data_IF_778482090368
#
_entry.id   IF_778482090368
#
_cell.length_a   1.000
_cell.length_b   1.000
_cell.length_c   1.000
_cell.angle_alpha   90.00
_cell.angle_beta   90.00
_cell.angle_gamma   90.00
#
_symmetry.space_group_name_H-M   'P 1'
#
loop_
_entity.id
_entity.type
_entity.pdbx_description
1 polymer ?
#
# COMPACT_ATOMS: atom_id res chain seq x y z
N UNK A 1 -36.16 72.44 33.63
CA UNK A 1 -36.26 71.05 32.41
C UNK A 1 -35.14 70.06 33.13
N UNK A 2 -34.75 68.91 33.82
CA UNK A 2 -33.88 68.78 33.96
C UNK A 2 -33.69 67.48 33.29
N UNK A 3 -32.16 67.26 32.37
CA UNK A 3 -32.21 65.78 31.93
C UNK A 3 -30.87 65.25 32.46
N UNK A 4 -31.09 64.02 33.02
CA UNK A 4 -30.51 63.31 33.55
C UNK A 4 -29.58 62.48 32.55
N UNK A 5 -27.96 62.79 32.56
CA UNK A 5 -27.18 61.71 31.63
C UNK A 5 -26.86 60.04 31.96
N UNK A 6 -27.34 59.86 31.09
CA UNK A 6 -27.23 57.67 31.36
C UNK A 6 -25.98 57.12 30.85
N UNK A 7 -25.27 57.16 32.42
CA UNK A 7 -23.32 56.55 31.98
C UNK A 7 -23.66 55.55 31.71
N UNK A 8 -22.85 54.73 30.35
CA UNK A 8 -22.12 54.12 29.91
C UNK A 8 -21.43 53.22 30.28
N UNK A 9 -21.65 51.60 30.96
CA UNK A 9 -20.77 50.64 31.46
C UNK A 9 -19.94 50.00 30.07
N UNK A 10 -18.69 50.50 30.17
CA UNK A 10 -18.14 49.84 29.17
C UNK A 10 -16.99 48.76 30.12
N UNK A 11 -17.46 47.33 29.67
CA UNK A 11 -17.03 46.09 30.48
C UNK A 11 -14.77 46.37 30.06
N UNK A 12 -14.71 46.09 31.35
CA UNK A 12 -12.93 45.99 31.31
C UNK A 12 -12.67 45.14 30.65
N UNK A 13 -11.53 45.30 29.74
CA UNK A 13 -10.74 44.84 28.67
C UNK A 13 -9.98 43.53 29.38
N UNK A 14 -9.88 42.44 29.45
CA UNK A 14 -10.07 41.05 29.89
C UNK A 14 -8.39 40.76 29.05
N UNK A 15 -7.81 41.45 29.76
CA UNK A 15 -5.97 41.33 28.41
C UNK A 15 -5.02 39.35 28.94
N UNK A 16 -4.70 39.14 28.41
CA UNK A 16 -3.68 38.27 28.73
C UNK A 16 -2.18 38.59 29.41
N UNK A 17 -2.16 38.27 30.09
CA UNK A 17 -0.86 38.79 30.88
C UNK A 17 0.82 38.15 30.04
N UNK A 18 1.28 38.74 30.28
CA UNK A 18 2.45 38.94 29.30
C UNK A 18 3.38 37.56 29.93
N UNK A 19 3.84 37.60 31.34
CA UNK A 19 3.47 36.10 32.12
C UNK A 19 2.68 34.60 31.16
N UNK A 20 1.80 35.08 31.15
CA UNK A 20 0.25 34.07 30.84
C UNK A 20 1.04 33.67 29.01
N UNK A 21 1.41 34.77 28.46
CA UNK A 21 2.13 34.44 27.11
C UNK A 21 3.43 33.56 27.09
N UNK A 22 4.03 33.93 28.24
CA UNK A 22 5.51 33.38 27.98
C UNK A 22 4.97 31.67 28.12
N UNK A 23 4.26 31.35 29.60
CA UNK A 23 4.38 29.71 30.26
C UNK A 23 3.49 29.53 29.18
N UNK A 24 2.36 30.26 28.79
CA UNK A 24 1.68 29.49 27.28
C UNK A 24 2.18 28.60 25.95
N UNK A 25 3.71 29.53 25.83
CA UNK A 25 4.64 29.52 24.31
C UNK A 25 5.92 28.10 25.36
N UNK A 26 6.25 28.33 26.54
CA UNK A 26 6.84 27.55 27.22
C UNK A 26 5.93 26.21 27.01
N UNK A 27 5.28 25.97 27.52
CA UNK A 27 4.29 24.61 27.59
C UNK A 27 4.22 23.91 26.05
N UNK A 28 4.22 24.83 25.01
CA UNK A 28 3.76 24.53 23.68
C UNK A 28 5.09 23.95 22.87
N UNK A 29 6.38 24.43 23.26
CA UNK A 29 7.24 24.09 23.16
C UNK A 29 7.86 22.82 23.73
N UNK A 30 7.27 22.40 24.65
CA UNK A 30 7.45 21.19 25.29
C UNK A 30 6.16 20.07 24.82
N UNK A 31 5.10 20.45 24.64
CA UNK A 31 4.20 19.12 23.80
C UNK A 31 4.81 19.22 22.44
N UNK A 32 5.06 20.21 22.02
CA UNK A 32 5.70 20.24 20.08
C UNK A 32 6.86 19.34 20.42
N UNK A 33 8.16 19.17 21.04
CA UNK A 33 8.95 18.00 21.38
C UNK A 33 8.56 17.13 21.73
N UNK A 34 7.95 16.86 22.20
CA UNK A 34 7.52 15.16 22.53
C UNK A 34 6.26 14.89 21.29
N UNK A 35 5.23 15.50 20.93
CA UNK A 35 4.34 15.23 19.86
C UNK A 35 5.37 14.57 18.24
N UNK A 36 5.87 15.52 17.77
CA UNK A 36 6.57 15.58 16.47
C UNK A 36 6.97 13.87 16.40
N UNK A 37 7.60 13.40 16.98
CA UNK A 37 8.24 11.71 16.87
C UNK A 37 7.11 10.77 16.56
N UNK A 38 6.13 10.79 16.82
CA UNK A 38 4.94 9.88 17.05
C UNK A 38 3.84 10.08 15.09
N UNK A 39 4.61 10.81 14.94
CA UNK A 39 3.71 11.29 13.55
C UNK A 39 4.45 10.59 11.94
N UNK A 40 5.98 10.15 12.75
CA UNK A 40 6.61 9.80 11.71
C UNK A 40 6.61 8.03 11.47
N UNK A 41 6.34 7.57 12.78
CA UNK A 41 5.79 5.95 12.47
C UNK A 41 4.76 5.79 11.94
N UNK A 42 3.43 6.68 12.24
CA UNK A 42 2.28 6.69 11.70
C UNK A 42 2.34 6.39 10.55
N UNK A 43 3.02 6.87 9.50
CA UNK A 43 3.03 7.07 8.19
C UNK A 43 3.63 6.35 7.33
N UNK A 44 4.82 5.74 7.63
CA UNK A 44 6.19 4.42 7.75
C UNK A 44 5.14 3.11 7.91
N UNK A 45 4.47 3.14 8.70
CA UNK A 45 3.31 1.76 9.21
C UNK A 45 2.40 1.49 8.05
N UNK A 46 2.06 2.47 7.38
CA UNK A 46 0.67 2.80 6.76
C UNK A 46 1.38 2.67 5.19
N UNK A 47 2.66 2.87 4.77
CA UNK A 47 3.19 2.58 3.56
C UNK A 47 3.64 0.59 3.47
N UNK A 48 3.68 0.20 4.57
CA UNK A 48 4.01 -0.83 4.36
C UNK A 48 2.33 -2.23 4.35
N UNK A 49 1.31 -1.40 4.80
CA UNK A 49 0.22 -2.27 5.16
C UNK A 49 -0.23 -2.07 3.82
N UNK A 50 -0.31 -0.76 2.98
CA UNK A 50 -0.47 -0.56 1.56
C UNK A 50 0.29 -1.60 0.49
N UNK A 51 1.63 -1.74 0.55
CA UNK A 51 2.28 -2.65 0.17
C UNK A 51 1.51 -3.83 0.16
N UNK A 52 1.36 -4.37 1.51
CA UNK A 52 0.79 -5.89 1.62
C UNK A 52 -0.85 -6.11 0.86
N UNK A 53 -1.48 -4.66 0.97
CA UNK A 53 -2.33 -5.00 0.96
C UNK A 53 -3.02 -4.91 -0.61
N UNK A 54 -2.45 -3.90 -1.81
CA UNK A 54 -1.63 -3.46 -3.07
C UNK A 54 -1.98 -5.15 -3.31
N UNK A 55 -0.60 -5.62 -2.65
CA UNK A 55 -0.26 -7.33 -3.68
C UNK A 55 -1.44 -7.97 -3.44
N UNK A 56 -2.18 -8.22 -2.00
CA UNK A 56 -3.11 -9.15 -1.70
C UNK A 56 -4.06 -9.06 -2.34
N UNK A 57 -4.40 -8.06 -2.72
CA UNK A 57 -5.65 -7.43 -3.83
C UNK A 57 -5.01 -7.98 -5.16
N UNK A 58 -4.02 -8.18 -5.51
CA UNK A 58 -3.69 -8.09 -7.07
C UNK A 58 -3.48 -9.49 -6.87
N UNK A 59 -3.23 -10.73 -5.68
CA UNK A 59 -3.65 -11.92 -6.12
C UNK A 59 -4.85 -12.61 -6.25
N UNK A 60 -5.58 -11.90 -5.07
CA UNK A 60 -6.81 -12.33 -5.19
C UNK A 60 -7.67 -12.06 -6.49
N UNK A 61 -7.40 -10.91 -6.74
CA UNK A 61 -7.96 -10.75 -8.34
C UNK A 61 -7.64 -11.06 -9.43
N UNK A 62 -5.95 -11.69 -9.40
CA UNK A 62 -5.85 -12.82 -10.39
C UNK A 62 -6.70 -13.90 -10.77
N UNK A 63 -6.39 -14.39 -9.46
CA UNK A 63 -7.61 -15.85 -9.11
C UNK A 63 -8.70 -15.68 -9.05
N UNK A 64 -9.44 -14.90 -8.50
CA UNK A 64 -10.67 -14.32 -8.92
C UNK A 64 -11.24 -14.21 -10.82
N UNK A 65 -10.36 -13.57 -11.60
CA UNK A 65 -10.39 -13.58 -12.93
C UNK A 65 -10.33 -14.66 -13.33
N UNK A 66 -9.03 -15.52 -13.16
CA UNK A 66 -8.97 -16.92 -13.69
C UNK A 66 -10.10 -17.96 -13.32
N UNK A 67 -10.36 -17.48 -12.50
CA UNK A 67 -11.90 -18.40 -12.03
C UNK A 67 -13.22 -18.60 -12.75
N UNK A 68 -13.24 -16.78 -12.95
CA UNK A 68 -14.30 -16.18 -13.50
C UNK A 68 -14.20 -16.34 -14.91
N UNK A 69 -13.17 -15.70 -15.54
CA UNK A 69 -13.30 -16.06 -16.80
C UNK A 69 -12.97 -17.18 -17.40
N UNK A 70 -13.09 -18.79 -16.97
CA UNK A 70 -12.88 -20.15 -17.41
C UNK A 70 -12.18 -20.19 -18.48
N UNK A 71 -10.92 -19.84 -18.98
CA UNK A 71 -10.14 -19.15 -19.94
C UNK A 71 -10.17 -20.52 -20.86
N UNK A 72 -10.48 -20.61 -21.77
CA UNK A 72 -10.76 -22.10 -22.94
C UNK A 72 -9.30 -22.77 -22.84
N UNK A 73 -9.41 -24.11 -22.31
CA UNK A 73 -8.56 -25.22 -21.94
C UNK A 73 -7.40 -25.09 -21.99
N UNK A 74 -6.60 -23.83 -21.98
CA UNK A 74 -5.03 -23.65 -21.90
C UNK A 74 -4.91 -22.01 -21.45
N UNK A 75 -5.52 -21.21 -21.50
CA UNK A 75 -5.35 -20.08 -21.08
C UNK A 75 -5.44 -19.78 -19.21
N UNK A 76 -4.27 -18.58 -19.41
CA UNK A 76 -3.82 -18.50 -17.63
C UNK A 76 -3.73 -17.08 -17.41
N UNK A 77 -4.03 -16.74 -16.44
CA UNK A 77 -3.80 -15.50 -15.48
C UNK A 77 -2.43 -15.45 -15.05
N UNK A 78 -1.69 -14.54 -15.73
CA UNK A 78 -0.47 -14.26 -14.99
C UNK A 78 -0.18 -12.61 -14.40
N UNK A 79 -0.03 -12.80 -13.21
CA UNK A 79 0.57 -11.86 -12.16
C UNK A 79 2.09 -11.61 -12.38
N UNK A 80 2.79 -10.81 -12.87
CA UNK A 80 3.90 -10.14 -12.97
C UNK A 80 4.24 -9.25 -12.57
N UNK A 81 5.62 -8.45 -12.43
CA UNK A 81 5.95 -6.71 -12.71
C UNK A 81 5.88 -6.32 -13.78
N UNK A 82 5.21 -5.09 -13.82
CA UNK A 82 4.95 -4.61 -15.41
C UNK A 82 5.97 -4.18 -15.96
N UNK A 83 6.28 -4.14 -17.02
CA UNK A 83 7.18 -3.56 -18.09
C UNK A 83 6.88 -2.24 -18.37
N UNK A 84 7.91 -1.31 -18.32
CA UNK A 84 7.80 -0.10 -18.91
C UNK A 84 6.88 0.24 -19.64
N UNK A 85 6.52 -0.46 -20.66
CA UNK A 85 5.01 0.02 -21.48
C UNK A 85 3.61 -0.53 -21.01
N UNK A 86 3.90 -0.64 -20.06
CA UNK A 86 1.99 -1.38 -18.87
C UNK A 86 1.64 -2.50 -19.92
N UNK A 87 2.06 -3.55 -20.65
CA UNK A 87 1.79 -4.09 -21.93
C UNK A 87 2.10 -5.52 -21.76
N UNK A 88 2.86 -5.98 -20.49
CA UNK A 88 3.67 -7.10 -20.10
C UNK A 88 4.40 -7.40 -19.02
N UNK A 89 4.52 -8.67 -19.15
CA UNK A 89 6.04 -8.92 -17.75
C UNK A 89 7.48 -8.23 -17.81
N UNK A 90 7.88 -7.60 -17.20
CA UNK A 90 9.96 -7.64 -17.28
C UNK A 90 10.16 -8.37 -17.11
N UNK A 91 9.63 -9.65 -16.92
CA UNK A 91 10.61 -10.68 -16.49
C UNK A 91 11.53 -10.98 -15.56
N UNK A 92 11.49 -10.08 -14.87
CA UNK A 92 12.12 -9.58 -13.48
C UNK A 92 11.92 -10.52 -12.19
N UNK A 93 12.61 -10.48 -11.29
CA UNK A 93 12.21 -10.97 -9.98
C UNK A 93 11.87 -9.63 -9.07
N UNK A 94 12.11 -8.37 -9.53
CA UNK A 94 12.40 -7.77 -8.73
C UNK A 94 10.78 -6.69 -8.52
N UNK A 95 9.88 -7.07 -8.22
CA UNK A 95 8.61 -6.90 -8.69
C UNK A 95 8.50 -4.81 -8.10
N UNK A 96 9.27 -4.07 -7.55
CA UNK A 96 9.30 -2.87 -7.07
C UNK A 96 8.40 -1.87 -7.99
N UNK A 97 8.52 -2.29 -9.73
CA UNK A 97 8.47 -0.77 -10.38
C UNK A 97 6.99 -1.24 -10.54
N UNK A 98 5.84 -2.40 -10.20
CA UNK A 98 4.88 -2.17 -9.98
C UNK A 98 4.02 -3.61 -10.32
N UNK A 99 3.16 -4.11 -10.31
CA UNK A 99 2.32 -5.19 -10.66
C UNK A 99 1.18 -5.06 -11.92
N UNK A 100 1.29 -6.05 -13.05
CA UNK A 100 0.45 -6.20 -14.14
C UNK A 100 -0.42 -7.82 -13.84
N UNK A 101 -1.70 -7.35 -13.52
CA UNK A 101 -2.46 -8.84 -14.24
C UNK A 101 -2.93 -8.56 -15.73
N UNK A 102 -2.54 -9.68 -16.00
CA UNK A 102 -2.86 -10.00 -17.76
C UNK A 102 -3.08 -11.37 -17.66
N UNK A 103 -4.25 -11.26 -18.96
CA UNK A 103 -4.39 -12.64 -19.86
C UNK A 103 -3.36 -13.09 -20.93
N UNK A 104 -2.84 -14.29 -20.53
CA UNK A 104 -2.15 -15.08 -21.43
C UNK A 104 -2.65 -16.03 -22.09
N UNK A 105 -2.39 -16.58 -23.48
CA UNK A 105 -2.86 -17.82 -24.05
C UNK A 105 -1.63 -19.31 -23.73
N UNK A 106 -1.68 -20.29 -23.78
CA UNK A 106 -1.52 -20.85 -24.35
C UNK A 106 0.10 -21.49 -24.79
N UNK A 107 0.47 -19.84 -25.37
CA UNK A 107 1.96 -20.04 -26.15
C UNK A 107 2.20 -18.91 -25.19
N UNK A 108 1.74 -17.94 -24.51
CA UNK A 108 2.35 -17.04 -23.39
C UNK A 108 1.95 -15.91 -23.84
N UNK A 109 1.63 -15.82 -25.14
CA UNK A 109 1.14 -14.14 -25.60
C UNK A 109 0.45 -13.56 -24.80
N UNK A 110 0.29 -12.39 -24.25
CA UNK A 110 -0.70 -11.37 -23.44
C UNK A 110 -1.78 -11.25 -24.69
N UNK A 111 -2.77 -11.71 -24.47
CA UNK A 111 -4.29 -11.25 -24.66
C UNK A 111 -4.49 -10.49 -24.10
N UNK A 112 -4.65 -10.16 -22.92
CA UNK A 112 -5.68 -8.72 -22.81
C UNK A 112 -4.91 -8.46 -21.23
N UNK A 113 -4.73 -7.38 -21.02
CA UNK A 113 -3.99 -5.99 -19.75
C UNK A 113 -5.86 -6.28 -19.15
N UNK A 114 -5.95 -6.94 -17.77
CA UNK A 114 -6.61 -6.54 -16.68
C UNK A 114 -6.73 -5.32 -15.62
N UNK A 115 -5.49 -5.44 -14.91
CA UNK A 115 -5.34 -4.41 -14.13
C UNK A 115 -3.88 -4.31 -14.02
N UNK A 116 -3.33 -2.91 -13.80
CA UNK A 116 -2.12 -2.48 -13.18
C UNK A 116 -1.88 -1.81 -11.83
N UNK A 117 -1.52 -2.09 -11.31
CA UNK A 117 -0.47 -1.15 -10.16
C UNK A 117 0.20 -0.22 -10.32
N UNK A 118 0.69 0.81 -9.29
CA UNK A 118 1.76 1.83 -9.76
C UNK A 118 2.61 0.92 -8.53
N UNK A 119 4.06 1.14 -8.73
CA UNK A 119 5.32 1.12 -7.74
C UNK A 119 5.01 1.61 -6.80
N UNK A 120 5.35 1.55 -5.64
CA UNK A 120 4.76 1.81 -4.23
C UNK A 120 6.48 2.31 -3.54
N UNK A 121 6.56 3.81 -3.81
CA UNK A 121 7.46 4.54 -3.33
C UNK A 121 8.46 4.08 -1.71
N UNK A 122 9.40 3.91 -2.45
CA UNK A 122 10.31 3.03 -0.93
C UNK A 122 9.98 2.32 -0.48
N UNK A 123 9.29 1.22 -1.46
CA UNK A 123 9.35 -0.35 -1.09
C UNK A 123 10.22 -0.84 -2.34
N UNK A 124 10.88 -2.04 -1.57
CA UNK A 124 11.33 -3.16 -2.67
C UNK A 124 10.78 -4.52 -2.34
N UNK A 125 9.93 -5.17 -3.76
CA UNK A 125 9.47 -5.98 -3.69
C UNK A 125 10.61 -7.31 -4.29
N UNK A 126 10.92 -8.08 -3.79
CA UNK A 126 11.56 -9.19 -4.44
C UNK A 126 10.57 -10.85 -4.46
N UNK A 127 10.55 -11.01 -5.74
CA UNK A 127 9.88 -12.49 -5.77
C UNK A 127 11.01 -13.97 -5.98
N UNK A 128 10.41 -15.08 -5.37
CA UNK A 128 11.31 -16.24 -6.06
C UNK A 128 10.78 -16.58 -7.43
N UNK A 129 9.77 -16.27 -7.86
CA UNK A 129 9.51 -16.06 -9.42
C UNK A 129 9.45 -14.93 -10.03
N UNK A 130 9.56 -14.84 -11.35
CA UNK A 130 8.91 -13.73 -12.36
C UNK A 130 7.70 -13.33 -12.70
N UNK A 131 6.87 -14.99 -12.73
CA UNK A 131 5.63 -14.38 -12.67
C UNK A 131 4.69 -15.95 -12.39
N UNK A 132 3.76 -15.38 -11.74
CA UNK A 132 2.92 -16.30 -11.41
C UNK A 132 1.23 -16.57 -12.09
N UNK A 133 1.41 -18.24 -12.68
CA UNK A 133 0.09 -18.24 -13.87
C UNK A 133 -0.61 -18.90 -12.99
N UNK A 134 -2.23 -18.30 -13.01
CA UNK A 134 -3.55 -18.39 -12.16
C UNK A 134 -4.07 -19.74 -13.43
N UNK A 135 -4.57 -20.59 -12.85
CA UNK A 135 -5.18 -21.74 -13.82
C UNK A 135 -6.74 -21.58 -13.74
N UNK A 136 -7.60 -21.87 -14.42
CA UNK A 136 -8.71 -21.88 -14.25
C UNK A 136 -9.51 -22.22 -13.37
N UNK A 137 -9.14 -23.36 -12.35
CA UNK A 137 -9.12 -23.89 -11.07
C UNK A 137 -8.76 -22.78 -9.53
N UNK A 138 -7.96 -21.54 -9.90
CA UNK A 138 -7.38 -21.05 -8.86
C UNK A 138 -6.14 -21.60 -8.69
N UNK A 139 -5.27 -22.45 -8.98
CA UNK A 139 -4.15 -22.97 -8.58
C UNK A 139 -3.39 -21.56 -9.32
N UNK A 140 -1.86 -22.28 -8.59
CA UNK A 140 -0.78 -21.25 -9.94
C UNK A 140 0.13 -22.85 -10.14
N UNK A 141 1.02 -22.10 -11.49
CA UNK A 141 1.93 -23.31 -11.72
C UNK A 141 3.28 -23.53 -10.90
N UNK A 142 3.70 -22.32 -10.07
CA UNK A 142 4.26 -22.37 -9.36
C UNK A 142 4.12 -21.37 -7.93
N UNK A 143 4.77 -22.01 -6.79
CA UNK A 143 4.78 -21.73 -5.62
C UNK A 143 6.24 -21.42 -5.07
N UNK A 144 6.55 -20.29 -4.83
CA UNK A 144 7.41 -19.26 -4.41
C UNK A 144 7.26 -18.64 -3.40
N UNK A 145 7.62 -17.44 -3.01
CA UNK A 145 7.78 -16.68 -1.76
C UNK A 145 8.27 -15.68 -2.60
N UNK A 146 7.70 -14.23 -1.75
CA UNK A 146 7.88 -13.12 -2.11
C UNK A 146 8.38 -12.10 -0.45
N UNK A 147 9.51 -11.23 -0.82
CA UNK A 147 9.83 -10.71 0.13
C UNK A 147 9.24 -9.00 -0.27
N UNK A 148 8.69 -7.73 0.68
CA UNK A 148 8.48 -6.86 0.66
C UNK A 148 9.34 -5.82 1.69
N UNK A 149 10.27 -5.22 1.51
CA UNK A 149 11.02 -4.48 2.24
C UNK A 149 10.83 -2.91 1.93
N UNK A 150 10.43 -2.44 3.35
CA UNK A 150 10.26 -0.76 3.28
C UNK A 150 10.84 -0.64 4.11
N UNK A 151 11.84 0.54 3.75
CA UNK A 151 12.62 1.00 4.69
C UNK A 151 13.69 -0.44 5.15
N UNK A 152 13.48 -0.75 6.48
CA UNK A 152 13.63 -1.53 7.81
C UNK A 152 13.16 -2.91 7.66
N UNK A 153 11.95 -2.67 7.83
CA UNK A 153 11.18 -3.50 7.89
C UNK A 153 10.82 -4.58 6.36
N UNK A 154 11.10 -5.91 6.97
CA UNK A 154 11.02 -6.95 6.08
C UNK A 154 10.10 -7.70 6.30
N UNK A 155 9.14 -8.39 5.20
CA UNK A 155 7.83 -8.72 5.42
C UNK A 155 7.81 -10.18 4.28
N UNK A 156 7.80 -11.40 4.62
CA UNK A 156 7.90 -12.62 4.09
C UNK A 156 6.41 -12.53 3.52
N UNK A 157 6.51 -13.31 2.28
CA UNK A 157 5.24 -13.89 2.25
C UNK A 157 5.21 -15.23 1.45
N UNK A 158 4.22 -16.10 1.39
CA UNK A 158 4.39 -17.15 0.41
C UNK A 158 3.15 -17.54 -1.05
N UNK A 159 3.25 -17.80 -1.79
CA UNK A 159 2.46 -18.17 -2.37
C UNK A 159 2.14 -19.92 -2.87
N UNK A 160 1.08 -20.38 -2.28
CA UNK A 160 1.05 -22.03 -2.41
C UNK A 160 0.43 -22.65 -3.67
N UNK A 161 0.58 -23.28 -4.29
CA UNK A 161 0.25 -24.29 -5.58
C UNK A 161 -1.19 -24.01 -5.54
N UNK A 162 -2.00 -23.72 -4.21
CA UNK A 162 -3.34 -23.88 -4.03
C UNK A 162 -4.25 -22.00 -4.80
N UNK A 163 -2.97 -21.33 -5.00
CA UNK A 163 -3.23 -20.00 -5.32
C UNK A 163 -3.42 -19.39 -4.16
N UNK A 164 -3.13 -19.40 -2.51
CA UNK A 164 -3.73 -18.82 -1.44
C UNK A 164 -1.99 -18.37 -1.19
N UNK A 165 -2.55 -16.93 -0.60
CA UNK A 165 -1.10 -16.39 0.11
C UNK A 165 -1.21 -16.88 1.14
N UNK A 166 -0.43 -16.94 2.11
CA UNK A 166 -0.12 -16.52 3.63
C UNK A 166 1.38 -15.71 4.12
N UNK A 167 1.44 -14.76 4.97
CA UNK A 167 2.28 -14.08 5.52
C UNK A 167 3.21 -14.89 6.31
N UNK A 168 4.87 -15.28 5.74
CA UNK A 168 5.89 -16.06 6.32
C UNK A 168 6.27 -16.29 5.42
N UNK A 169 7.14 -17.44 5.73
CA UNK A 169 8.26 -18.13 5.01
C UNK A 169 7.44 -19.32 4.56
N UNK A 170 7.89 -19.41 2.82
CA UNK A 170 7.39 -20.51 2.80
C UNK A 170 7.93 -21.96 3.33
N UNK A 171 7.20 -23.10 3.22
CA UNK A 171 7.62 -24.14 3.26
C UNK A 171 8.97 -24.52 2.46
N UNK A 172 9.97 -25.94 2.99
CA UNK A 172 10.45 -26.36 2.24
C UNK A 172 9.68 -27.43 1.04
#
# INVERSE_FOLDING_TARGET
MTFQSKRINVSKNTGFSLVEVMVAVAILAIVLGIGIPGFQSMFENSRVNRANDAFAAAVQLARSEAITRELPANGRIRLCERNAADNGCSGDQSWGDGLIVLEVNAAGNTVQVVRVWDAIQNATVTSGAAAFNFASDGTVDTAAGFVVSVGSDTTDYCMRLTGSVFQGACPP
#
